data_IF_948919043356
#
_entry.id   IF_948919043356
#
_cell.length_a   1.000
_cell.length_b   1.000
_cell.length_c   1.000
_cell.angle_alpha   90.00
_cell.angle_beta   90.00
_cell.angle_gamma   90.00
#
_symmetry.space_group_name_H-M   'P 1'
#
loop_
_entity.id
_entity.type
_entity.pdbx_description
1 polymer ?
#
# COMPACT_ATOMS: atom_id res chain seq x y z
N UNK A 1 17.06 -31.24 -46.42
CA UNK A 1 17.77 -32.41 -45.99
C UNK A 1 19.19 -32.12 -45.99
N UNK A 2 20.18 -32.15 -44.57
CA UNK A 2 21.64 -32.01 -44.80
C UNK A 2 21.65 -32.39 -43.42
N UNK A 3 23.36 -33.50 -43.57
CA UNK A 3 23.26 -34.35 -42.28
C UNK A 3 24.03 -33.93 -41.23
N UNK A 4 23.82 -34.52 -40.15
CA UNK A 4 24.56 -34.89 -38.81
C UNK A 4 26.06 -34.13 -38.77
N UNK A 5 26.05 -33.27 -37.13
CA UNK A 5 26.62 -34.33 -36.62
C UNK A 5 27.05 -34.36 -34.85
N UNK A 6 27.25 -35.27 -34.62
CA UNK A 6 27.18 -35.40 -32.63
C UNK A 6 28.27 -35.18 -32.32
N UNK A 7 28.12 -34.71 -31.00
CA UNK A 7 29.70 -34.99 -29.91
C UNK A 7 28.53 -35.32 -28.85
N UNK A 8 28.74 -36.51 -28.47
CA UNK A 8 28.58 -37.02 -27.39
C UNK A 8 29.86 -36.75 -26.66
N UNK A 9 29.92 -36.15 -25.48
CA UNK A 9 30.59 -36.32 -24.05
C UNK A 9 30.17 -36.47 -23.10
N UNK A 10 30.16 -37.98 -22.69
CA UNK A 10 30.24 -38.67 -21.31
C UNK A 10 31.63 -38.78 -20.77
N UNK A 11 31.75 -38.62 -19.08
CA UNK A 11 32.81 -39.06 -18.79
C UNK A 11 31.88 -38.46 -16.96
N UNK A 12 31.63 -39.43 -16.50
CA UNK A 12 31.41 -39.66 -15.34
C UNK A 12 32.62 -39.16 -14.23
N UNK A 13 32.66 -38.55 -13.07
CA UNK A 13 32.83 -39.12 -11.96
C UNK A 13 32.19 -38.61 -10.26
N UNK A 14 31.73 -39.54 -9.24
CA UNK A 14 31.48 -39.83 -8.50
C UNK A 14 32.49 -39.18 -7.45
N UNK A 15 31.95 -38.26 -6.79
CA UNK A 15 32.98 -38.51 -5.70
C UNK A 15 32.19 -37.83 -4.49
N UNK A 16 31.54 -38.71 -3.26
CA UNK A 16 30.84 -39.23 -1.98
C UNK A 16 31.48 -38.65 -0.93
N UNK A 17 31.78 -37.65 -0.25
CA UNK A 17 32.18 -37.41 1.29
C UNK A 17 31.73 -36.58 1.95
N UNK A 18 30.59 -36.55 2.95
CA UNK A 18 30.61 -36.36 4.50
C UNK A 18 30.33 -34.77 4.67
N UNK A 19 29.59 -34.39 5.37
CA UNK A 19 28.74 -32.88 6.07
C UNK A 19 30.23 -32.59 7.22
N UNK A 20 29.84 -31.31 7.14
CA UNK A 20 30.21 -30.60 8.06
C UNK A 20 28.89 -29.30 8.32
N UNK A 21 27.82 -29.01 9.33
CA UNK A 21 26.97 -28.42 9.22
C UNK A 21 27.35 -26.49 9.68
N UNK A 22 26.91 -25.86 9.14
CA UNK A 22 26.41 -24.77 9.81
C UNK A 22 27.33 -23.36 9.79
N UNK A 23 26.87 -22.59 8.39
CA UNK A 23 27.37 -20.83 9.03
C UNK A 23 26.50 -20.21 8.27
N UNK A 24 25.35 -19.93 8.31
CA UNK A 24 24.55 -18.49 8.05
C UNK A 24 24.90 -17.78 7.22
N UNK A 25 25.29 -17.65 5.59
CA UNK A 25 24.82 -17.10 4.66
C UNK A 25 23.35 -16.77 4.76
N UNK A 26 22.54 -16.32 4.84
CA UNK A 26 21.63 -15.67 4.82
C UNK A 26 22.11 -14.39 3.89
N UNK A 27 22.08 -14.87 2.62
CA UNK A 27 22.29 -14.02 1.28
C UNK A 27 21.19 -13.10 1.42
N UNK A 28 21.11 -12.02 2.02
CA UNK A 28 20.05 -10.72 1.41
C UNK A 28 19.76 -11.02 0.22
N UNK A 29 18.77 -12.01 -0.46
CA UNK A 29 18.54 -11.48 -1.50
C UNK A 29 17.04 -10.43 -1.21
N UNK A 30 17.62 -9.22 -1.33
CA UNK A 30 17.08 -8.47 -1.93
C UNK A 30 16.80 -8.28 -3.21
N UNK A 31 15.58 -9.03 -3.54
CA UNK A 31 15.06 -8.73 -5.02
C UNK A 31 14.91 -7.60 -5.19
N UNK A 32 15.61 -7.15 -5.60
CA UNK A 32 15.37 -5.34 -6.58
C UNK A 32 14.56 -5.48 -7.92
N UNK A 33 13.13 -5.39 -7.11
CA UNK A 33 12.47 -5.05 -7.83
C UNK A 33 12.92 -3.26 -8.73
N UNK A 34 13.40 -4.15 -10.37
CA UNK A 34 13.89 -3.20 -10.88
C UNK A 34 12.23 -2.50 -10.87
N UNK A 35 12.40 -1.26 -10.65
CA UNK A 35 11.67 -0.53 -11.00
C UNK A 35 12.02 0.26 -11.74
N UNK A 36 11.07 -0.28 -13.45
CA UNK A 36 11.42 0.42 -14.31
C UNK A 36 11.34 2.29 -14.46
N UNK A 37 12.26 2.94 -13.93
CA UNK A 37 12.09 4.67 -13.92
C UNK A 37 12.60 4.50 -15.12
N UNK A 38 11.99 5.43 -16.05
CA UNK A 38 12.55 5.66 -17.17
C UNK A 38 13.55 7.15 -16.59
N UNK A 39 15.00 7.38 -17.65
CA UNK A 39 15.41 8.87 -16.96
C UNK A 39 15.19 9.72 -16.69
N UNK A 40 15.05 10.34 -15.73
CA UNK A 40 14.42 11.56 -15.67
C UNK A 40 15.02 12.58 -16.50
N UNK A 41 14.57 13.46 -17.45
CA UNK A 41 14.84 14.81 -18.05
C UNK A 41 14.53 15.67 -17.59
N UNK A 42 15.36 16.71 -16.81
CA UNK A 42 14.92 18.24 -16.79
C UNK A 42 14.60 18.85 -17.94
N UNK A 43 13.42 18.53 -18.31
CA UNK A 43 12.74 19.45 -19.06
C UNK A 43 11.97 21.05 -18.33
N UNK A 44 11.75 21.91 -18.80
CA UNK A 44 10.44 22.55 -17.98
C UNK A 44 8.93 22.06 -17.32
N UNK A 45 9.57 21.68 -16.50
CA UNK A 45 8.10 21.20 -15.87
C UNK A 45 7.26 22.34 -14.98
N UNK A 46 6.36 22.25 -15.39
CA UNK A 46 5.08 23.60 -14.89
C UNK A 46 4.69 22.96 -13.88
N UNK A 47 4.22 21.26 -13.71
CA UNK A 47 3.34 20.69 -12.53
C UNK A 47 4.47 19.70 -12.28
N UNK A 48 4.44 19.12 -10.59
CA UNK A 48 5.13 17.79 -10.10
C UNK A 48 4.88 16.80 -10.88
N UNK A 49 3.78 16.44 -11.17
CA UNK A 49 3.38 15.55 -12.35
C UNK A 49 3.34 15.26 -13.58
N UNK A 50 4.50 16.15 -13.97
CA UNK A 50 4.50 16.30 -15.63
C UNK A 50 5.94 14.80 -15.93
N UNK A 51 6.27 14.83 -14.71
CA UNK A 51 7.24 13.57 -15.28
C UNK A 51 6.95 12.15 -14.56
N UNK A 52 5.87 12.09 -13.95
CA UNK A 52 5.46 11.09 -13.46
C UNK A 52 4.27 10.21 -14.18
N UNK A 53 4.59 8.97 -14.63
CA UNK A 53 3.66 8.64 -15.60
C UNK A 53 2.35 7.73 -14.19
N UNK A 54 1.15 7.63 -14.83
CA UNK A 54 0.09 7.20 -14.18
C UNK A 54 0.42 5.60 -14.08
N UNK A 55 0.39 4.99 -12.89
CA UNK A 55 0.33 3.43 -12.46
C UNK A 55 -0.92 3.15 -12.49
N UNK A 56 -0.98 1.80 -13.08
CA UNK A 56 -2.26 0.75 -12.26
C UNK A 56 -2.95 0.53 -11.90
N UNK A 57 -2.57 1.31 -10.57
CA UNK A 57 -2.93 0.80 -9.15
C UNK A 57 -4.64 0.54 -8.84
N UNK A 58 -5.13 -0.16 -8.24
CA UNK A 58 -6.69 -0.46 -8.07
C UNK A 58 -7.28 -0.75 -6.68
N UNK A 59 -8.27 0.11 -6.61
CA UNK A 59 -8.64 0.26 -5.13
C UNK A 59 -9.62 -1.20 -4.59
N UNK A 60 -9.09 -1.99 -3.50
CA UNK A 60 -9.39 -3.41 -3.32
C UNK A 60 -10.42 -3.48 -2.19
N UNK A 61 -10.41 -2.28 -1.06
CA UNK A 61 -11.31 -1.88 0.23
C UNK A 61 -11.28 -0.94 0.42
N UNK A 62 -12.38 -0.36 0.98
CA UNK A 62 -12.69 0.63 1.85
C UNK A 62 -12.90 0.61 3.10
N UNK A 63 -12.32 0.92 4.20
CA UNK A 63 -13.27 0.32 5.72
C UNK A 63 -13.27 1.85 6.26
N UNK A 64 -14.40 2.32 7.27
CA UNK A 64 -14.95 3.42 7.84
C UNK A 64 -14.30 2.96 9.40
N UNK A 65 -14.07 3.96 10.02
CA UNK A 65 -13.79 3.84 11.38
C UNK A 65 -14.09 5.21 11.92
N UNK A 66 -15.66 4.80 12.75
CA UNK A 66 -16.35 5.89 13.49
C UNK A 66 -15.11 6.47 14.70
N UNK A 67 -15.09 7.58 14.70
CA UNK A 67 -14.18 8.22 16.09
C UNK A 67 -15.12 9.18 16.91
N UNK A 68 -14.85 9.08 17.98
CA UNK A 68 -15.53 10.08 18.80
C UNK A 68 -14.65 10.57 20.10
N UNK A 69 -14.86 11.75 20.33
CA UNK A 69 -14.35 12.78 21.47
C UNK A 69 -14.97 13.81 22.35
N UNK A 70 -15.00 13.49 23.36
CA UNK A 70 -15.65 14.31 24.47
C UNK A 70 -14.46 14.74 25.28
N UNK A 71 -14.63 16.14 25.63
CA UNK A 71 -13.30 16.44 26.61
C UNK A 71 -13.42 16.23 28.06
N UNK A 72 -12.74 15.06 28.71
CA UNK A 72 -13.03 14.88 29.96
C UNK A 72 -13.15 16.29 31.15
N UNK A 73 -12.91 17.25 31.48
CA UNK A 73 -13.40 18.31 32.18
C UNK A 73 -14.72 18.96 31.57
N UNK A 74 -15.36 18.37 30.93
CA UNK A 74 -16.78 18.86 30.82
C UNK A 74 -16.86 20.39 30.10
N UNK A 75 -15.72 20.74 29.22
CA UNK A 75 -15.89 21.85 28.68
C UNK A 75 -15.89 21.73 27.40
N UNK A 76 -16.63 23.29 26.72
CA UNK A 76 -17.11 22.67 25.24
C UNK A 76 -15.60 23.19 24.58
N UNK A 77 -15.39 22.55 23.63
CA UNK A 77 -15.10 22.61 22.12
C UNK A 77 -14.56 23.41 21.62
N UNK A 78 -15.73 24.24 21.09
CA UNK A 78 -15.87 25.49 20.24
C UNK A 78 -17.09 26.02 20.38
N UNK A 79 -17.61 26.95 19.61
CA UNK A 79 -19.13 27.72 19.22
C UNK A 79 -19.03 27.48 17.93
N UNK A 80 -20.31 27.40 17.71
CA UNK A 80 -20.55 27.75 15.89
C UNK A 80 -22.03 28.07 16.00
N UNK A 81 -21.91 29.99 15.93
CA UNK A 81 -23.23 30.89 16.01
C UNK A 81 -23.73 30.76 17.94
N UNK A 82 -25.14 30.23 17.62
CA UNK A 82 -25.32 30.07 18.60
C UNK A 82 -25.26 28.82 19.87
N UNK A 83 -24.77 27.56 18.83
CA UNK A 83 -24.22 26.43 19.77
C UNK A 83 -22.83 26.40 20.54
N UNK A 84 -22.95 25.73 21.20
CA UNK A 84 -21.42 25.09 21.78
C UNK A 84 -21.19 23.75 21.83
N UNK A 85 -20.35 23.53 21.21
CA UNK A 85 -19.43 22.17 20.71
C UNK A 85 -19.71 21.37 21.86
N UNK A 86 -19.93 19.88 22.12
CA UNK A 86 -19.64 19.33 23.44
C UNK A 86 -18.79 18.04 23.33
N UNK A 87 -19.32 17.68 21.75
CA UNK A 87 -18.66 16.32 21.52
C UNK A 87 -18.15 16.56 19.96
N UNK A 88 -17.21 16.18 19.76
CA UNK A 88 -16.61 16.00 17.77
C UNK A 88 -16.72 14.40 17.47
N UNK A 89 -17.19 14.19 16.41
CA UNK A 89 -16.65 12.73 15.23
C UNK A 89 -16.10 12.84 14.34
N UNK A 90 -15.57 12.26 13.84
CA UNK A 90 -15.35 11.97 12.69
C UNK A 90 -15.29 10.42 11.95
N UNK A 91 -15.49 10.38 10.83
CA UNK A 91 -15.26 9.29 10.27
C UNK A 91 -13.97 8.68 9.00
N UNK A 92 -13.07 8.35 10.13
CA UNK A 92 -11.97 7.62 9.47
C UNK A 92 -12.21 6.78 8.65
N UNK A 93 -11.76 6.88 7.18
CA UNK A 93 -11.95 6.19 6.15
C UNK A 93 -10.67 5.80 5.73
N UNK A 94 -10.37 4.61 5.57
CA UNK A 94 -9.07 3.68 4.99
C UNK A 94 -9.31 3.27 3.69
N UNK A 95 -8.92 3.68 2.46
CA UNK A 95 -8.85 2.99 1.56
C UNK A 95 -7.53 2.10 1.00
N UNK A 96 -7.84 0.89 0.58
CA UNK A 96 -6.67 0.25 0.67
C UNK A 96 -6.51 -0.17 -1.18
N UNK A 97 -5.24 -0.58 -1.74
CA UNK A 97 -5.02 -1.04 -2.91
C UNK A 97 -4.55 -2.41 -3.31
N UNK A 98 -4.09 -2.77 -4.50
CA UNK A 98 -3.31 -4.25 -4.97
C UNK A 98 -2.65 -4.11 -4.61
N UNK A 99 -1.56 -2.62 -4.67
CA UNK A 99 -0.14 -2.74 -4.64
C UNK A 99 0.02 -2.66 -2.70
N UNK A 100 -0.68 -2.61 -1.68
CA UNK A 100 -0.31 -2.26 -0.31
C UNK A 100 -0.76 -1.02 0.11
N UNK A 101 -0.52 0.11 -0.62
CA UNK A 101 -0.69 1.18 -0.24
C UNK A 101 -2.17 1.65 -0.15
N UNK A 102 -2.20 2.56 1.76
CA UNK A 102 -3.15 2.45 2.40
C UNK A 102 -3.95 3.78 2.50
N UNK A 103 -4.35 4.25 1.51
CA UNK A 103 -5.08 6.01 1.62
C UNK A 103 -5.82 6.19 3.25
N UNK A 104 -5.32 7.22 3.28
CA UNK A 104 -6.02 7.90 4.35
C UNK A 104 -7.15 9.11 4.03
N UNK A 105 -8.25 9.16 4.80
CA UNK A 105 -9.20 10.07 4.27
C UNK A 105 -10.03 10.45 5.70
N UNK A 106 -10.56 11.53 5.66
CA UNK A 106 -11.92 11.93 6.94
C UNK A 106 -13.32 12.52 6.14
N UNK A 107 -14.29 11.31 6.24
CA UNK A 107 -15.49 12.01 6.01
C UNK A 107 -16.23 12.86 7.17
N UNK A 108 -17.26 13.64 6.43
CA UNK A 108 -17.67 14.99 6.99
C UNK A 108 -18.47 14.41 8.37
N UNK A 109 -17.67 14.84 9.42
CA UNK A 109 -18.18 14.45 10.68
C UNK A 109 -19.57 15.18 11.07
N UNK A 110 -20.30 15.72 10.14
CA UNK A 110 -21.83 16.28 10.43
C UNK A 110 -22.61 15.53 9.57
N UNK A 111 -22.35 14.29 8.67
CA UNK A 111 -22.87 13.23 8.57
C UNK A 111 -23.54 12.02 8.73
N UNK A 112 -22.96 12.08 10.33
CA UNK A 112 -23.21 11.00 11.22
C UNK A 112 -21.86 9.30 11.02
N UNK A 113 -20.89 9.26 11.30
CA UNK A 113 -19.81 8.45 11.51
C UNK A 113 -20.38 6.90 11.13
N UNK A 114 -21.51 6.79 12.03
CA UNK A 114 -22.44 5.35 12.08
C UNK A 114 -22.68 5.14 10.73
N UNK A 115 -23.43 6.14 10.03
CA UNK A 115 -24.59 5.65 8.50
C UNK A 115 -23.48 5.84 7.68
N UNK A 116 -22.70 6.69 7.52
CA UNK A 116 -21.33 6.59 6.59
C UNK A 116 -20.59 5.23 6.46
N UNK A 117 -20.65 4.64 7.69
CA UNK A 117 -19.86 2.94 7.97
C UNK A 117 -20.77 2.25 7.28
N UNK A 118 -21.97 2.06 8.16
CA UNK A 118 -23.33 1.72 7.49
C UNK A 118 -23.15 1.82 5.77
N UNK A 119 -23.22 2.30 5.35
CA UNK A 119 -23.53 2.51 3.93
C UNK A 119 -22.16 1.92 3.19
N UNK A 120 -20.57 2.24 3.33
CA UNK A 120 -20.01 1.53 2.55
C UNK A 120 -19.91 0.00 3.09
N UNK A 121 -19.99 -0.09 4.13
CA UNK A 121 -20.03 -1.79 4.65
C UNK A 121 -21.25 -2.19 3.07
N UNK A 122 -22.31 -1.82 3.09
CA UNK A 122 -23.20 -2.24 2.33
C UNK A 122 -22.84 -2.12 0.94
N UNK A 123 -22.31 -1.26 0.25
CA UNK A 123 -22.04 -0.88 -1.18
C UNK A 123 -20.91 -1.07 -1.60
N UNK A 124 -19.84 -0.96 -0.82
CA UNK A 124 -18.47 -1.26 -1.42
C UNK A 124 -17.59 -2.31 -1.06
N UNK A 125 -17.85 -3.09 0.30
CA UNK A 125 -17.58 -4.13 0.83
C UNK A 125 -17.99 -5.03 0.11
#
# INVERSE_FOLDING_TARGET
MHKNNRRKFLKQTAIASAAIPLASTLACQQKETTSSSKPFESGNIQNPLDVIQRENIRITDIKVTPLSYVPPDGKFLWGVGTYMVWKTDAALVEVFTDQGIVGFAEGSPYSNPAEIKKYTDKHVT
#
